data_IF_875830172337
#
_entry.id   IF_875830172337
#
_cell.length_a   1.000
_cell.length_b   1.000
_cell.length_c   1.000
_cell.angle_alpha   90.00
_cell.angle_beta   90.00
_cell.angle_gamma   90.00
#
_symmetry.space_group_name_H-M   'P 1'
#
loop_
_entity.id
_entity.type
_entity.pdbx_description
1 polymer ?
#
# COMPACT_ATOMS: atom_id res chain seq x y z
N UNK A 1 66.48 -58.17 2.47
CA UNK A 1 65.74 -58.79 3.12
C UNK A 1 64.08 -58.32 3.05
N UNK A 2 63.21 -59.01 2.78
CA UNK A 2 61.50 -59.07 2.63
C UNK A 2 61.15 -58.37 1.50
N UNK A 3 60.45 -59.49 1.15
CA UNK A 3 59.76 -60.06 -0.15
C UNK A 3 58.09 -59.15 -0.31
N UNK A 4 58.07 -57.72 -1.39
CA UNK A 4 56.61 -57.80 -1.54
C UNK A 4 56.09 -58.99 -2.86
N UNK A 5 55.27 -59.66 -2.14
CA UNK A 5 54.17 -59.96 -2.93
C UNK A 5 53.04 -59.68 -3.38
N UNK A 6 52.94 -58.86 -5.21
CA UNK A 6 51.74 -58.43 -5.46
C UNK A 6 50.66 -60.07 -5.48
N UNK A 7 50.03 -58.98 -5.29
CA UNK A 7 47.92 -59.94 -5.44
C UNK A 7 48.09 -59.59 -6.63
N UNK A 8 47.66 -60.11 -8.02
CA UNK A 8 46.88 -60.58 -8.98
C UNK A 8 45.50 -60.09 -8.48
N UNK A 9 44.84 -59.32 -9.31
CA UNK A 9 43.25 -58.45 -9.46
C UNK A 9 42.86 -59.68 -10.21
N UNK A 10 41.52 -60.29 -9.67
CA UNK A 10 40.82 -61.60 -11.41
C UNK A 10 40.23 -59.60 -12.33
N UNK A 11 39.67 -60.20 -13.64
CA UNK A 11 39.51 -59.42 -14.57
C UNK A 11 37.95 -59.19 -14.31
N UNK A 12 37.76 -58.02 -14.79
CA UNK A 12 36.12 -57.51 -14.08
C UNK A 12 34.87 -58.38 -15.30
N UNK A 13 33.92 -58.79 -15.83
CA UNK A 13 33.50 -58.99 -16.77
C UNK A 13 32.28 -57.78 -17.35
N UNK A 14 32.86 -57.54 -18.79
CA UNK A 14 32.10 -56.81 -19.89
C UNK A 14 30.52 -56.69 -19.79
N UNK A 15 29.62 -56.35 -19.20
CA UNK A 15 28.17 -55.61 -19.15
C UNK A 15 27.84 -55.51 -20.77
N UNK A 16 27.30 -56.08 -21.49
CA UNK A 16 26.62 -55.57 -22.76
C UNK A 16 25.66 -54.58 -22.28
N UNK A 17 25.30 -53.41 -23.15
CA UNK A 17 24.28 -52.39 -22.73
C UNK A 17 23.05 -53.05 -22.93
N UNK A 18 22.00 -52.93 -22.11
CA UNK A 18 20.61 -52.87 -22.35
C UNK A 18 20.05 -51.97 -23.09
N UNK A 19 19.05 -52.04 -24.26
CA UNK A 19 17.95 -50.91 -24.50
C UNK A 19 17.43 -50.03 -23.93
N UNK A 20 18.38 -48.69 -23.55
CA UNK A 20 17.44 -47.51 -22.88
C UNK A 20 15.76 -47.33 -23.22
N UNK A 21 14.71 -47.45 -22.68
CA UNK A 21 13.46 -47.55 -23.13
C UNK A 21 13.53 -45.52 -22.26
N UNK A 22 13.07 -44.63 -23.10
CA UNK A 22 12.89 -43.39 -22.78
C UNK A 22 11.41 -43.28 -22.49
N UNK A 23 11.82 -43.13 -21.03
CA UNK A 23 10.35 -43.07 -20.11
C UNK A 23 9.93 -41.51 -20.81
N UNK A 24 8.98 -40.97 -21.24
CA UNK A 24 8.87 -39.58 -21.49
C UNK A 24 7.82 -39.19 -20.32
N UNK A 25 8.73 -38.31 -19.38
CA UNK A 25 7.97 -37.76 -17.38
C UNK A 25 7.23 -36.76 -18.51
N UNK A 26 6.23 -36.34 -18.73
CA UNK A 26 5.27 -35.13 -18.55
C UNK A 26 5.08 -34.76 -17.43
N UNK A 27 5.79 -34.20 -17.18
CA UNK A 27 5.44 -33.13 -15.60
C UNK A 27 4.35 -32.30 -15.62
N UNK A 28 3.25 -32.74 -15.33
CA UNK A 28 2.04 -31.98 -15.20
C UNK A 28 2.68 -30.99 -14.10
N UNK A 29 3.07 -29.89 -14.40
CA UNK A 29 2.58 -28.41 -13.26
C UNK A 29 0.94 -28.45 -12.33
N UNK A 30 0.98 -29.35 -11.58
CA UNK A 30 0.20 -28.47 -10.90
C UNK A 30 0.47 -27.65 -10.56
N UNK A 31 -0.22 -25.98 -11.04
CA UNK A 31 -0.37 -25.01 -10.33
C UNK A 31 -0.74 -25.09 -8.62
N UNK A 32 -0.05 -25.00 -7.86
CA UNK A 32 -0.39 -25.15 -6.43
C UNK A 32 -1.78 -24.21 -5.96
N UNK A 33 -2.92 -24.44 -5.62
CA UNK A 33 -3.94 -23.59 -5.51
C UNK A 33 -3.22 -22.98 -4.54
N UNK A 34 -4.06 -21.44 -4.19
CA UNK A 34 -3.46 -20.53 -3.40
C UNK A 34 -3.84 -21.39 -1.63
N UNK A 35 -3.52 -21.16 -0.72
CA UNK A 35 -3.53 -21.52 0.35
C UNK A 35 -4.41 -20.77 1.16
N UNK A 36 -5.50 -21.32 1.42
CA UNK A 36 -6.78 -20.72 2.40
C UNK A 36 -6.28 -20.80 3.58
N UNK A 37 -6.25 -19.40 4.14
CA UNK A 37 -6.32 -19.27 5.58
C UNK A 37 -7.49 -19.42 6.21
N UNK A 38 -7.60 -19.55 7.58
CA UNK A 38 -8.68 -20.63 8.14
C UNK A 38 -10.10 -19.98 8.08
N UNK A 39 -10.05 -18.72 7.89
CA UNK A 39 -11.10 -17.56 8.09
C UNK A 39 -11.55 -16.70 6.41
N UNK A 40 -11.55 -17.44 5.52
CA UNK A 40 -11.96 -16.69 3.88
C UNK A 40 -10.93 -16.13 3.54
N UNK A 41 -9.33 -16.50 4.23
CA UNK A 41 -8.56 -15.63 3.33
C UNK A 41 -7.70 -16.60 2.33
N UNK A 42 -7.48 -15.91 1.42
CA UNK A 42 -6.99 -16.53 0.47
C UNK A 42 -5.41 -15.62 0.03
N UNK A 43 -3.91 -16.29 0.04
CA UNK A 43 -3.06 -15.87 -0.28
C UNK A 43 -2.77 -15.18 -1.45
N UNK A 44 -2.55 -14.25 -2.27
CA UNK A 44 -2.70 -13.88 -3.99
C UNK A 44 -1.30 -13.32 -4.38
N UNK A 45 -0.47 -13.51 -3.83
CA UNK A 45 1.05 -12.69 -3.85
C UNK A 45 2.03 -13.42 -3.69
N UNK A 46 2.20 -14.88 -2.77
CA UNK A 46 2.99 -15.68 -2.97
C UNK A 46 3.10 -16.24 -4.30
N UNK A 47 2.27 -16.50 -5.28
CA UNK A 47 2.95 -17.11 -6.40
C UNK A 47 3.46 -16.58 -7.21
N UNK A 48 3.47 -15.01 -7.28
CA UNK A 48 4.25 -14.55 -7.64
C UNK A 48 6.00 -13.94 -7.05
N UNK A 49 5.69 -14.24 -5.42
CA UNK A 49 7.10 -13.91 -4.96
C UNK A 49 7.40 -15.06 -4.97
N UNK A 50 7.21 -16.85 -5.13
CA UNK A 50 8.23 -17.36 -5.71
C UNK A 50 8.16 -17.45 -6.83
N UNK A 51 7.57 -16.97 -7.98
CA UNK A 51 8.28 -16.81 -9.45
C UNK A 51 9.50 -15.97 -9.50
N UNK A 52 9.36 -14.92 -8.86
CA UNK A 52 10.29 -13.91 -8.85
C UNK A 52 11.55 -14.57 -8.49
N UNK A 53 11.59 -15.19 -7.19
CA UNK A 53 12.70 -15.92 -6.60
C UNK A 53 12.99 -16.92 -7.61
N UNK A 54 12.63 -17.80 -8.00
CA UNK A 54 13.19 -18.41 -9.04
C UNK A 54 13.84 -18.13 -10.39
N UNK A 55 13.07 -17.15 -10.99
CA UNK A 55 13.52 -16.02 -11.68
C UNK A 55 15.39 -15.22 -11.47
N UNK A 56 15.40 -15.37 -10.09
CA UNK A 56 16.24 -14.74 -9.39
C UNK A 56 16.48 -13.44 -8.88
N UNK A 57 15.23 -12.60 -9.40
CA UNK A 57 14.93 -11.65 -8.51
C UNK A 57 14.22 -12.21 -6.65
N UNK A 58 14.54 -11.26 -6.11
CA UNK A 58 14.57 -11.31 -4.46
C UNK A 58 13.73 -10.38 -3.97
N UNK A 59 12.91 -10.23 -3.56
CA UNK A 59 12.59 -8.84 -2.72
C UNK A 59 13.63 -8.31 -1.79
N UNK A 60 13.64 -6.96 -0.92
CA UNK A 60 14.89 -6.87 -0.50
C UNK A 60 13.86 -6.80 0.93
N UNK A 61 14.91 -6.39 2.02
CA UNK A 61 14.32 -6.46 3.36
C UNK A 61 13.49 -5.79 3.65
N UNK A 62 12.21 -6.03 4.49
CA UNK A 62 11.98 -7.41 5.06
C UNK A 62 11.57 -8.50 3.85
N UNK A 63 11.62 -8.12 2.72
CA UNK A 63 10.96 -9.41 1.79
C UNK A 63 9.38 -9.10 1.78
N UNK A 64 9.07 -9.80 1.28
CA UNK A 64 7.57 -9.82 0.76
C UNK A 64 7.01 -8.27 -0.10
N UNK A 65 5.85 -8.22 0.50
CA UNK A 65 5.07 -7.31 -0.15
C UNK A 65 4.87 -5.94 1.17
N UNK A 66 4.59 -4.92 1.16
CA UNK A 66 4.31 -3.53 1.43
C UNK A 66 3.61 -2.69 1.24
N UNK A 67 2.82 -2.93 0.49
CA UNK A 67 1.85 -1.77 -0.16
C UNK A 67 0.46 -2.84 -1.05
N UNK A 68 -0.60 -1.97 -1.12
CA UNK A 68 -2.06 -2.94 -1.70
C UNK A 68 -2.48 -1.67 -2.13
N UNK A 69 -3.08 -1.09 -3.17
CA UNK A 69 -4.55 -0.29 -3.87
C UNK A 69 -4.90 -0.97 -4.39
N UNK A 70 -6.38 -0.56 -5.14
CA UNK A 70 -7.46 -1.10 -6.02
C UNK A 70 -7.65 0.08 -6.40
N UNK A 71 -8.04 0.10 -7.88
CA UNK A 71 -8.82 1.12 -8.26
C UNK A 71 -9.93 0.39 -8.44
N UNK A 72 -10.80 1.29 -7.64
CA UNK A 72 -12.56 1.32 -7.37
C UNK A 72 -13.24 0.77 -8.67
N UNK A 73 -13.46 1.49 -9.80
CA UNK A 73 -14.10 1.39 -10.64
C UNK A 73 -13.68 0.07 -11.90
N UNK A 74 -12.52 -0.29 -12.03
CA UNK A 74 -12.34 -1.88 -12.48
C UNK A 74 -11.89 -2.83 -11.56
N UNK A 75 -11.25 -3.21 -10.69
CA UNK A 75 -10.65 -3.97 -9.54
C UNK A 75 -9.79 -3.80 -9.90
N UNK A 76 -8.73 -3.57 -10.54
CA UNK A 76 -7.60 -3.78 -10.66
C UNK A 76 -6.98 -3.51 -9.61
N UNK A 77 -6.24 -4.64 -8.82
CA UNK A 77 -5.35 -4.02 -7.53
C UNK A 77 -3.69 -4.16 -8.10
N UNK A 78 -2.91 -3.38 -7.51
CA UNK A 78 -1.75 -2.70 -7.28
C UNK A 78 -1.11 -3.51 -6.04
N UNK A 79 -0.17 -4.11 -6.44
CA UNK A 79 0.63 -4.19 -4.89
C UNK A 79 2.05 -3.94 -4.89
N UNK A 80 2.89 -3.38 -4.11
CA UNK A 80 4.39 -2.80 -3.76
C UNK A 80 4.81 -3.76 -3.55
N UNK A 81 5.80 -5.08 -4.55
CA UNK A 81 6.85 -5.66 -3.78
C UNK A 81 7.98 -5.42 -3.41
N UNK A 82 8.45 -5.23 -2.45
CA UNK A 82 9.95 -4.54 -1.40
C UNK A 82 10.87 -4.86 -2.42
N UNK A 83 11.52 -3.94 -2.82
CA UNK A 83 12.57 -3.70 -3.77
C UNK A 83 12.56 -3.88 -5.18
N UNK A 84 11.37 -4.76 -5.84
CA UNK A 84 10.96 -5.10 -6.75
C UNK A 84 9.90 -4.40 -7.65
N UNK A 85 9.29 -2.86 -6.82
CA UNK A 85 8.63 -2.31 -7.61
C UNK A 85 7.00 -2.60 -7.58
N UNK A 86 6.20 -1.88 -8.39
CA UNK A 86 4.93 -2.01 -8.71
C UNK A 86 4.32 -3.31 -9.29
N UNK A 87 3.55 -3.99 -9.08
CA UNK A 87 2.30 -5.30 -9.61
C UNK A 87 1.04 -5.00 -9.24
N UNK A 88 0.61 -5.08 -10.77
CA UNK A 88 -0.68 -4.96 -10.81
C UNK A 88 -1.41 -6.30 -11.35
N UNK A 89 -2.73 -6.94 -10.91
CA UNK A 89 -3.92 -7.44 -11.29
C UNK A 89 -4.99 -7.20 -11.35
N UNK A 90 -5.07 -7.90 -12.59
CA UNK A 90 -6.59 -7.30 -13.49
C UNK A 90 -7.66 -8.65 -13.33
N UNK A 91 -7.06 -9.95 -12.49
CA UNK A 91 -8.19 -11.21 -12.32
C UNK A 91 -8.14 -11.56 -10.96
N UNK A 92 -7.91 -10.82 -9.65
CA UNK A 92 -8.09 -10.64 -8.08
C UNK A 92 -6.97 -11.57 -7.87
N UNK A 93 -5.49 -10.98 -7.93
CA UNK A 93 -4.23 -11.76 -7.68
C UNK A 93 -4.33 -13.03 -8.58
N UNK A 94 -4.89 -13.58 -9.31
CA UNK A 94 -4.40 -14.79 -10.14
C UNK A 94 -2.97 -14.75 -10.76
N UNK A 95 -3.24 -13.25 -11.60
CA UNK A 95 -2.04 -13.30 -12.80
C UNK A 95 -1.69 -11.94 -11.87
N UNK A 96 0.36 -11.46 -12.56
CA UNK A 96 0.57 -10.42 -12.09
C UNK A 96 1.47 -9.86 -13.41
N UNK A 97 1.43 -8.96 -13.36
CA UNK A 97 2.28 -7.89 -14.41
C UNK A 97 2.84 -6.95 -13.70
N UNK A 98 4.35 -6.19 -14.14
CA UNK A 98 4.62 -5.16 -13.57
C UNK A 98 4.38 -4.11 -14.44
N UNK A 99 3.97 -3.15 -13.41
CA UNK A 99 3.44 -1.69 -14.39
C UNK A 99 4.43 -0.36 -13.59
N UNK A 100 5.48 -0.51 -13.48
CA UNK A 100 6.18 0.49 -13.17
C UNK A 100 7.52 0.96 -14.03
N UNK A 101 7.64 -0.14 -14.78
CA UNK A 101 8.98 -0.51 -15.79
C UNK A 101 10.10 -0.25 -14.74
N UNK A 102 10.55 -0.40 -13.75
CA UNK A 102 11.11 -0.53 -12.40
C UNK A 102 11.93 0.91 -12.13
N UNK A 103 10.70 1.77 -12.16
CA UNK A 103 11.22 3.02 -11.92
C UNK A 103 10.79 3.62 -10.28
N UNK A 104 10.15 2.81 -9.78
CA UNK A 104 9.83 2.69 -8.41
C UNK A 104 10.58 1.58 -7.54
N UNK A 105 10.80 1.37 -6.21
CA UNK A 105 11.89 0.96 -5.78
C UNK A 105 11.75 0.66 -4.21
N UNK A 106 12.56 0.24 -3.58
CA UNK A 106 12.40 0.26 -1.87
C UNK A 106 10.65 -0.21 -1.38
N UNK A 107 10.48 0.12 0.04
CA UNK A 107 9.48 -0.05 0.70
C UNK A 107 8.50 0.86 0.88
N UNK A 108 6.96 0.68 1.12
CA UNK A 108 5.95 1.35 1.84
C UNK A 108 6.57 1.15 3.51
N UNK A 109 6.97 1.84 3.87
CA UNK A 109 6.94 2.30 5.46
C UNK A 109 5.92 1.94 6.04
N UNK A 110 4.81 2.69 5.68
CA UNK A 110 3.55 2.59 6.32
C UNK A 110 2.36 2.30 5.16
N UNK A 111 0.84 2.29 5.89
CA UNK A 111 -0.02 1.68 4.68
C UNK A 111 -0.71 2.69 3.84
N UNK A 112 -0.10 3.89 4.83
CA UNK A 112 -0.57 5.22 3.27
C UNK A 112 0.35 5.98 2.03
N UNK A 113 1.32 5.01 2.12
CA UNK A 113 3.21 4.87 1.44
C UNK A 113 2.64 5.18 -0.28
N UNK A 114 1.34 3.92 -0.32
CA UNK A 114 0.88 4.15 -1.87
C UNK A 114 -0.04 4.13 -1.67
N UNK A 115 -0.59 5.30 -2.41
CA UNK A 115 -1.99 6.41 -2.93
C UNK A 115 -2.43 6.36 -3.91
N UNK A 116 -3.66 6.23 -4.20
CA UNK A 116 -4.23 6.09 -5.69
C UNK A 116 -5.61 6.90 -5.40
N UNK A 117 -5.74 7.90 -6.74
CA UNK A 117 -6.77 8.82 -7.00
C UNK A 117 -8.11 8.13 -6.92
N UNK A 118 -9.33 7.98 -5.63
CA UNK A 118 -10.40 7.79 -5.98
C UNK A 118 -11.33 7.59 -7.32
N UNK A 119 -11.43 8.88 -7.93
CA UNK A 119 -11.92 9.54 -8.87
C UNK A 119 -11.68 8.91 -10.21
N UNK A 120 -10.45 8.78 -10.48
CA UNK A 120 -9.79 8.70 -11.75
C UNK A 120 -8.43 7.52 -11.79
N UNK A 121 -8.89 6.52 -12.42
CA UNK A 121 -8.45 5.39 -12.90
C UNK A 121 -6.90 4.94 -13.49
N UNK A 122 -6.09 4.64 -13.15
CA UNK A 122 -4.55 5.03 -13.06
C UNK A 122 -3.49 5.70 -12.55
N UNK A 123 -4.33 6.39 -11.94
CA UNK A 123 -3.61 7.67 -11.11
C UNK A 123 -3.07 7.10 -9.54
N UNK A 124 -1.88 6.99 -9.37
CA UNK A 124 -1.35 6.38 -8.49
C UNK A 124 0.36 7.26 -8.03
N UNK A 125 0.16 7.08 -6.88
CA UNK A 125 1.66 7.54 -6.45
C UNK A 125 2.78 7.01 -5.22
N UNK A 126 3.81 6.59 -5.01
CA UNK A 126 4.13 5.93 -4.62
C UNK A 126 5.33 6.22 -3.54
N UNK A 127 4.82 6.55 -2.10
CA UNK A 127 6.16 6.83 -1.46
C UNK A 127 7.05 5.95 -1.15
N UNK A 128 8.53 6.00 -0.94
CA UNK A 128 9.63 4.74 -0.85
C UNK A 128 10.37 5.12 0.16
N UNK A 129 10.73 4.45 0.96
CA UNK A 129 11.85 4.28 1.93
C UNK A 129 12.99 3.38 1.13
N UNK A 130 14.12 3.72 1.88
CA UNK A 130 15.14 2.96 1.00
C UNK A 130 15.16 2.48 -0.94
N UNK A 131 14.54 3.69 -1.47
CA UNK A 131 14.15 3.18 -3.08
C UNK A 131 13.41 4.39 -3.97
N UNK A 132 13.55 3.97 -4.59
CA UNK A 132 12.50 5.26 -5.62
C UNK A 132 11.04 5.58 -5.35
N UNK A 133 10.67 6.98 -5.33
CA UNK A 133 9.74 7.55 -5.05
C UNK A 133 8.82 8.12 -6.70
N UNK A 134 7.82 8.12 -6.78
CA UNK A 134 6.92 8.97 -7.83
C UNK A 134 5.82 8.94 -7.96
N UNK A 135 5.05 8.78 -9.26
CA UNK A 135 3.84 9.09 -9.77
C UNK A 135 3.70 8.62 -11.18
N UNK A 136 2.21 8.49 -11.33
CA UNK A 136 1.79 8.14 -13.02
C UNK A 136 0.49 8.50 -13.19
N UNK A 137 -0.35 9.02 -14.05
CA UNK A 137 -1.59 9.73 -14.24
C UNK A 137 -2.27 8.51 -15.22
N UNK A 138 -1.35 7.45 -15.94
CA UNK A 138 -2.00 6.31 -16.49
C UNK A 138 -1.75 4.87 -16.10
N UNK A 139 -0.85 4.83 -14.90
CA UNK A 139 -0.48 3.35 -14.34
C UNK A 139 0.24 2.70 -15.59
N UNK A 140 1.06 3.46 -15.90
CA UNK A 140 2.23 3.06 -16.79
C UNK A 140 3.46 3.80 -17.10
N UNK A 141 3.34 4.94 -17.18
CA UNK A 141 4.05 6.08 -17.25
C UNK A 141 4.78 6.99 -16.09
N UNK A 142 5.61 6.55 -15.37
CA UNK A 142 5.95 6.90 -14.29
C UNK A 142 6.98 8.48 -14.09
N UNK A 143 6.48 8.78 -13.42
CA UNK A 143 7.83 10.42 -13.19
C UNK A 143 7.84 10.32 -11.89
N UNK A 144 9.62 10.03 -12.16
CA UNK A 144 9.99 10.13 -10.82
C UNK A 144 10.31 10.71 -10.12
N UNK A 145 10.12 11.25 -8.42
CA UNK A 145 10.65 12.19 -7.60
C UNK A 145 12.52 12.37 -7.49
N UNK A 146 12.87 13.73 -7.76
CA UNK A 146 14.17 14.49 -7.19
C UNK A 146 14.63 13.48 -6.54
N UNK A 147 15.55 13.47 -6.39
CA UNK A 147 16.58 12.92 -5.15
C UNK A 147 16.53 13.56 -3.91
N UNK A 148 16.19 14.52 -3.22
CA UNK A 148 15.53 14.74 -2.50
C UNK A 148 14.36 13.50 -2.20
N UNK A 149 13.13 13.53 -3.30
CA UNK A 149 12.14 12.81 -3.01
C UNK A 149 12.74 11.54 -2.63
N UNK A 150 13.37 11.18 -1.35
CA UNK A 150 13.52 9.33 -1.06
C UNK A 150 13.15 9.72 0.15
N UNK A 151 13.00 8.27 0.70
CA UNK A 151 12.92 8.01 2.52
C UNK A 151 11.44 9.15 2.90
N UNK A 152 10.69 8.56 1.68
CA UNK A 152 9.21 9.32 2.72
C UNK A 152 8.32 7.85 3.19
N UNK A 153 7.79 8.51 4.63
CA UNK A 153 6.94 7.79 5.62
C UNK A 153 5.69 7.34 4.45
N UNK A 154 5.09 8.72 4.26
CA UNK A 154 3.82 8.60 3.74
C UNK A 154 3.95 10.01 2.82
N UNK A 155 2.99 9.93 1.68
CA UNK A 155 2.60 11.45 1.16
C UNK A 155 0.79 11.40 0.58
N UNK A 156 0.51 12.91 0.35
CA UNK A 156 -0.66 12.94 0.01
C UNK A 156 -0.32 14.15 -1.32
N UNK A 157 -1.25 13.43 -2.15
CA UNK A 157 -1.32 13.94 -3.68
C UNK A 157 -3.07 14.85 -3.72
N UNK A 158 -2.85 16.27 -4.66
CA UNK A 158 -3.49 16.91 -4.88
C UNK A 158 -4.24 16.22 -6.29
N UNK A 159 -4.87 15.30 -5.93
CA UNK A 159 -5.96 14.28 -7.16
C UNK A 159 -6.55 15.12 -8.38
N UNK A 160 -7.11 16.97 -7.27
CA UNK A 160 -7.84 17.54 -7.94
C UNK A 160 -7.72 18.23 -9.50
N UNK A 161 -6.40 18.02 -9.81
CA UNK A 161 -6.68 19.06 -11.47
C UNK A 161 -6.18 17.42 -12.53
N UNK A 162 -5.92 17.34 -13.78
CA UNK A 162 -5.12 16.65 -14.76
C UNK A 162 -4.30 16.13 -14.57
N UNK A 163 -3.03 17.34 -14.26
CA UNK A 163 -1.45 16.91 -13.85
C UNK A 163 -1.52 17.13 -12.16
N UNK A 164 -0.94 15.98 -11.75
CA UNK A 164 -0.32 16.10 -10.63
C UNK A 164 1.05 17.08 -10.23
N UNK A 165 0.59 18.33 -9.41
CA UNK A 165 1.41 19.76 -9.52
C UNK A 165 1.78 19.69 -7.72
N UNK A 166 0.90 19.59 -6.97
CA UNK A 166 0.96 19.78 -5.73
C UNK A 166 1.01 18.37 -4.91
N UNK A 167 1.97 18.37 -3.91
CA UNK A 167 2.37 16.99 -3.39
C UNK A 167 2.97 17.55 -1.63
N UNK A 168 2.66 17.09 -0.78
CA UNK A 168 3.05 17.63 0.83
C UNK A 168 2.67 15.72 1.28
N UNK A 169 4.43 15.88 1.42
CA UNK A 169 4.56 14.36 2.60
C UNK A 169 5.45 14.59 3.23
N UNK A 170 5.68 13.50 4.11
CA UNK A 170 6.43 13.08 5.70
C UNK A 170 7.74 12.41 5.35
N UNK A 171 8.71 13.68 5.97
CA UNK A 171 10.46 12.49 5.78
C UNK A 171 10.03 11.19 6.78
N UNK A 172 10.89 10.04 6.56
CA UNK A 172 11.23 9.07 7.52
C UNK A 172 12.55 9.83 8.39
N UNK A 173 12.07 9.29 10.03
CA UNK A 173 13.09 10.01 10.65
C UNK A 173 14.27 10.86 10.59
N UNK A 174 13.66 12.02 10.48
CA UNK A 174 14.59 13.58 10.17
C UNK A 174 15.04 14.22 11.73
N UNK A 175 16.28 14.72 11.89
CA UNK A 175 16.64 15.59 12.66
C UNK A 175 16.13 17.12 12.48
N UNK A 176 15.53 17.83 13.00
CA UNK A 176 14.95 17.46 13.92
C UNK A 176 13.42 16.25 13.39
N UNK A 177 12.67 15.24 14.68
CA UNK A 177 11.73 14.37 13.52
C UNK A 177 10.24 14.80 12.96
N UNK A 178 10.31 14.52 11.86
CA UNK A 178 8.77 14.78 11.13
C UNK A 178 8.58 16.17 10.40
N UNK A 179 9.60 15.90 10.04
CA UNK A 179 9.79 17.08 8.51
C UNK A 179 9.04 17.03 7.73
N UNK A 180 8.32 17.97 7.22
CA UNK A 180 7.21 17.87 5.99
C UNK A 180 7.59 18.90 4.84
N UNK A 181 7.69 18.21 3.38
CA UNK A 181 8.12 18.66 2.30
C UNK A 181 6.75 18.86 1.55
N UNK A 182 6.78 19.96 0.65
CA UNK A 182 6.35 20.46 -0.50
C UNK A 182 6.31 20.66 -1.22
N UNK A 183 5.86 19.83 -2.94
CA UNK A 183 6.45 20.35 -4.24
C UNK A 183 5.03 21.16 -4.54
N UNK A 184 5.13 21.82 -5.53
CA UNK A 184 4.20 22.38 -6.54
C UNK A 184 4.46 22.05 -8.20
N UNK A 185 5.53 21.45 -8.24
CA UNK A 185 5.99 20.68 -9.70
C UNK A 185 5.73 19.42 -9.60
N UNK A 186 5.14 18.44 -9.36
CA UNK A 186 5.17 17.28 -9.36
C UNK A 186 5.82 16.62 -8.87
N UNK A 187 7.14 17.00 -7.99
CA UNK A 187 8.10 16.08 -7.28
C UNK A 187 9.69 16.36 -7.97
N UNK A 188 9.75 17.82 -8.59
CA UNK A 188 11.04 18.15 -9.46
C UNK A 188 11.65 19.13 -8.54
N UNK A 189 10.96 19.86 -7.34
CA UNK A 189 11.44 20.44 -6.45
C UNK A 189 11.06 20.43 -5.30
N UNK A 190 11.52 20.54 -4.19
CA UNK A 190 10.76 20.14 -2.90
C UNK A 190 11.36 21.00 -2.03
N UNK A 191 10.48 21.63 -1.16
CA UNK A 191 10.44 23.19 -0.55
C UNK A 191 10.22 22.18 0.87
N UNK A 192 10.77 22.14 1.95
CA UNK A 192 10.88 22.00 3.40
C UNK A 192 9.91 23.14 4.12
N UNK A 193 9.57 22.60 4.63
CA UNK A 193 8.03 23.18 5.31
C UNK A 193 9.05 24.11 6.76
N UNK A 194 8.02 25.19 7.47
CA UNK A 194 8.28 25.55 8.78
C UNK A 194 7.91 24.75 9.52
N UNK A 195 6.47 23.75 9.53
CA UNK A 195 5.98 23.22 10.56
C UNK A 195 6.40 21.31 10.26
N UNK A 196 6.15 20.99 11.86
CA UNK A 196 6.77 19.83 12.21
C UNK A 196 5.34 19.12 12.55
N UNK A 197 5.22 17.52 12.10
CA UNK A 197 4.62 16.72 12.50
C UNK A 197 4.65 15.76 13.23
N UNK A 198 4.34 15.32 14.06
CA UNK A 198 4.56 14.02 15.42
C UNK A 198 4.68 12.92 14.46
N UNK A 199 6.00 12.00 13.73
CA UNK A 199 5.56 10.64 13.09
C UNK A 199 6.13 9.49 14.35
N UNK A 200 6.22 10.04 15.20
CA UNK A 200 6.16 8.34 15.68
C UNK A 200 5.19 7.50 16.06
N UNK A 201 5.51 6.25 15.81
CA UNK A 201 4.63 5.12 15.74
C UNK A 201 3.51 5.23 16.85
N UNK A 202 3.43 5.94 18.29
CA UNK A 202 2.37 6.12 19.02
C UNK A 202 1.33 7.37 18.92
N UNK A 203 1.50 8.49 17.65
CA UNK A 203 1.09 9.11 17.62
C UNK A 203 0.55 9.70 16.17
N UNK A 204 -0.64 10.20 16.35
CA UNK A 204 -1.31 10.32 15.14
C UNK A 204 -0.92 12.02 14.41
N UNK A 205 0.30 11.40 13.28
CA UNK A 205 -0.16 12.97 12.04
C UNK A 205 -0.96 12.88 11.02
N UNK A 206 -0.79 14.04 10.21
CA UNK A 206 -1.82 13.95 8.83
C UNK A 206 -0.61 15.05 8.17
N UNK A 207 -0.75 15.09 6.22
CA UNK A 207 -0.33 15.94 5.71
C UNK A 207 -1.60 15.40 4.49
N UNK A 208 -1.96 16.84 4.08
CA UNK A 208 -2.74 16.89 3.20
C UNK A 208 -2.50 18.34 1.99
N UNK A 209 -2.58 17.58 0.41
CA UNK A 209 -2.33 18.48 -0.34
C UNK A 209 -3.97 18.69 -1.26
N UNK A 210 -4.31 19.56 -0.98
CA UNK A 210 -6.20 19.72 -1.46
C UNK A 210 -5.91 20.87 -2.13
N UNK A 211 -5.56 21.02 -3.29
CA UNK A 211 -5.31 21.81 -4.21
C UNK A 211 -4.19 22.95 -4.05
N UNK A 212 -4.45 24.81 -3.93
CA UNK A 212 -3.90 25.32 -3.87
C UNK A 212 -3.41 25.67 -2.06
N UNK A 213 -4.23 24.48 -1.31
CA UNK A 213 -4.14 24.63 0.43
C UNK A 213 -3.90 23.20 0.56
N UNK A 214 -2.66 23.50 1.94
CA UNK A 214 -1.92 22.44 2.48
C UNK A 214 -2.22 22.40 4.14
N UNK A 215 -2.50 20.98 4.09
CA UNK A 215 -2.73 20.71 5.66
C UNK A 215 -1.41 19.99 6.41
N UNK A 216 -1.47 20.29 7.84
CA UNK A 216 -0.96 19.58 8.82
C UNK A 216 -1.53 19.46 9.95
N UNK A 217 -1.31 18.07 10.48
CA UNK A 217 -2.06 17.47 12.14
C UNK A 217 -0.97 17.33 12.65
N UNK A 218 -0.78 17.57 13.80
CA UNK A 218 -0.31 16.92 14.89
C UNK A 218 -1.29 16.93 16.00
N UNK A 219 -1.42 15.69 16.70
CA UNK A 219 -1.79 15.20 18.14
C UNK A 219 -1.94 16.51 19.06
N UNK A 220 -2.91 17.29 19.44
CA UNK A 220 -2.89 18.15 20.24
C UNK A 220 -3.17 19.70 19.80
N UNK A 221 -2.27 19.66 18.67
CA UNK A 221 -2.27 20.96 17.62
C UNK A 221 -3.32 21.04 17.29
N UNK A 222 -4.23 20.32 16.69
CA UNK A 222 -5.32 20.30 15.96
C UNK A 222 -4.82 19.94 14.16
N UNK A 223 -5.78 20.61 13.22
CA UNK A 223 -5.75 20.68 12.07
C UNK A 223 -5.36 22.39 11.56
N UNK A 224 -3.85 22.38 10.86
CA UNK A 224 -3.41 23.79 10.57
C UNK A 224 -3.34 23.89 9.14
N UNK A 225 -3.99 24.77 8.61
CA UNK A 225 -3.91 24.72 6.68
C UNK A 225 -3.43 26.47 6.70
N UNK A 226 -2.71 26.31 5.39
CA UNK A 226 -2.00 26.96 4.72
C UNK A 226 -2.36 27.50 3.25
N UNK A 227 -2.45 28.59 2.63
CA UNK A 227 -2.81 28.36 1.41
C UNK A 227 -1.75 29.61 0.53
N UNK A 228 -0.73 29.55 0.93
CA UNK A 228 0.78 30.37 0.47
C UNK A 228 2.13 29.35 0.39
N UNK A 229 1.73 27.82 0.35
CA UNK A 229 2.87 27.07 0.02
C UNK A 229 3.52 26.79 1.50
N UNK A 230 2.69 27.09 2.56
CA UNK A 230 3.20 26.56 3.94
C UNK A 230 4.18 27.97 4.47
N UNK A 231 4.30 28.90 3.87
CA UNK A 231 4.61 29.99 4.37
C UNK A 231 4.21 30.64 5.61
N UNK A 232 2.46 30.97 5.83
CA UNK A 232 1.96 30.66 7.25
C UNK A 232 0.64 29.78 7.52
N UNK A 233 0.71 29.25 8.62
CA UNK A 233 -0.61 28.36 8.87
C UNK A 233 -1.55 29.05 10.02
N UNK A 234 -2.26 28.63 9.74
CA UNK A 234 -3.68 29.30 10.52
C UNK A 234 -4.15 28.11 11.43
N UNK A 235 -4.84 27.30 12.68
CA UNK A 235 -5.54 26.47 12.76
C UNK A 235 -7.07 26.36 12.45
N UNK A 236 -7.76 25.28 11.92
CA UNK A 236 -9.07 24.90 11.10
C UNK A 236 -10.11 24.47 11.88
N UNK A 237 -9.33 23.48 12.47
CA UNK A 237 -9.99 23.15 13.11
C UNK A 237 -9.83 21.87 14.26
N UNK A 238 -10.23 21.93 15.79
CA UNK A 238 -8.94 20.93 16.78
C UNK A 238 -9.97 19.67 16.44
N UNK A 239 -10.43 19.24 15.76
CA UNK A 239 -10.77 17.86 15.36
C UNK A 239 -9.42 16.89 15.40
N UNK A 240 -9.72 15.39 15.67
CA UNK A 240 -8.71 14.59 16.37
C UNK A 240 -8.71 13.54 14.72
N UNK A 241 -8.12 13.90 14.01
CA UNK A 241 -7.90 12.70 12.52
C UNK A 241 -7.32 11.96 13.32
N UNK A 242 -7.11 10.77 12.54
CA UNK A 242 -6.50 9.02 12.85
C UNK A 242 -6.17 8.67 11.39
N UNK A 243 -6.87 8.88 10.29
CA UNK A 243 -5.91 8.83 8.52
C UNK A 243 -5.38 9.63 8.97
N UNK A 244 -4.06 8.90 8.24
CA UNK A 244 -2.79 10.00 7.53
C UNK A 244 -2.76 11.32 6.48
N UNK A 245 -3.87 10.95 5.50
CA UNK A 245 -3.83 11.62 4.23
C UNK A 245 -5.33 11.41 4.49
N UNK A 246 -6.16 13.20 3.90
CA UNK A 246 -7.59 13.11 3.51
C UNK A 246 -7.58 12.36 1.87
N UNK A 247 -8.50 12.03 1.89
CA UNK A 247 -9.43 10.94 0.46
C UNK A 247 -10.54 12.22 -0.07
N UNK A 248 -9.98 12.37 -1.10
CA UNK A 248 -10.55 13.17 -2.23
C UNK A 248 -11.25 12.97 -2.92
N UNK A 249 -12.83 12.50 -3.00
CA UNK A 249 -13.81 11.80 -3.62
C UNK A 249 -14.88 13.12 -4.22
N UNK A 250 -15.60 12.82 -4.94
CA UNK A 250 -16.25 13.89 -5.74
C UNK A 250 -16.64 14.97 -5.34
N UNK A 251 -15.48 16.12 -5.53
CA UNK A 251 -15.10 17.53 -4.98
C UNK A 251 -14.95 17.38 -3.63
N UNK A 252 -15.37 16.72 -2.58
CA UNK A 252 -15.29 16.47 -1.17
C UNK A 252 -14.00 15.89 -0.47
N UNK A 253 -13.14 16.47 0.21
CA UNK A 253 -12.34 15.39 1.15
C UNK A 253 -12.83 14.95 2.77
N UNK A 254 -12.11 14.10 2.55
CA UNK A 254 -12.70 13.29 3.96
C UNK A 254 -11.52 12.77 4.83
N UNK A 255 -11.45 12.66 5.89
CA UNK A 255 -10.92 11.87 7.29
C UNK A 255 -11.20 11.66 8.35
N UNK A 256 -10.86 10.33 8.65
CA UNK A 256 -11.09 9.64 9.85
C UNK A 256 -10.93 9.56 11.06
N UNK A 257 -11.81 9.95 11.74
CA UNK A 257 -11.75 10.13 13.66
C UNK A 257 -12.19 9.40 14.39
N UNK A 258 -11.87 8.87 15.53
CA UNK A 258 -12.34 7.99 16.72
C UNK A 258 -13.91 8.10 16.48
N UNK A 259 -14.74 9.06 16.02
CA UNK A 259 -15.85 9.47 15.97
C UNK A 259 -16.81 9.48 14.70
N UNK A 260 -15.97 8.73 13.62
CA UNK A 260 -16.45 8.39 12.16
C UNK A 260 -16.08 9.84 11.25
N UNK A 261 -16.54 10.44 10.11
CA UNK A 261 -15.69 10.94 9.32
C UNK A 261 -15.81 12.62 9.47
N UNK A 262 -14.89 12.81 9.30
CA UNK A 262 -14.61 14.44 8.51
C UNK A 262 -15.46 14.61 7.75
N UNK A 263 -15.47 15.54 7.20
CA UNK A 263 -16.02 15.83 5.45
C UNK A 263 -15.54 17.23 5.53
N UNK A 264 -14.85 18.14 4.33
CA UNK A 264 -14.55 19.37 3.94
C UNK A 264 -15.42 19.60 2.81
N UNK A 265 -15.67 20.71 2.21
CA UNK A 265 -16.24 20.95 0.99
C UNK A 265 -15.82 21.98 0.33
N UNK A 266 -14.36 22.63 0.55
CA UNK A 266 -13.77 23.95 0.68
C UNK A 266 -12.62 23.91 0.76
N UNK A 267 -12.11 22.63 0.66
CA UNK A 267 -10.38 22.49 0.32
C UNK A 267 -9.87 22.51 1.97
N UNK A 268 -10.41 22.31 2.65
CA UNK A 268 -9.91 22.02 4.14
C UNK A 268 -10.23 23.43 5.23
N UNK A 269 -10.91 24.71 4.09
CA UNK A 269 -11.24 25.61 5.24
C UNK A 269 -11.77 25.34 6.55
N UNK A 270 -13.04 24.29 6.42
CA UNK A 270 -13.98 23.98 7.25
C UNK A 270 -14.04 22.28 7.34
N UNK A 271 -14.35 21.72 8.58
CA UNK A 271 -14.52 20.77 8.66
C UNK A 271 -16.05 20.02 9.21
N UNK A 272 -16.48 19.22 8.84
CA UNK A 272 -17.99 19.00 9.94
C UNK A 272 -17.77 17.51 9.90
N UNK A 273 -18.35 17.33 11.48
CA UNK A 273 -18.47 15.82 11.52
C UNK A 273 -19.22 15.04 10.73
N UNK A 274 -19.26 14.24 10.19
CA UNK A 274 -20.65 13.13 9.43
C UNK A 274 -20.64 12.13 9.62
N UNK A 275 -22.09 11.48 10.09
CA UNK A 275 -22.50 10.04 10.73
C UNK A 275 -22.49 9.60 11.87
N UNK A 276 -22.90 8.46 11.72
CA UNK A 276 -22.15 7.38 13.08
C UNK A 276 -21.02 7.28 13.90
N UNK A 277 -20.80 7.01 14.78
CA UNK A 277 -19.50 6.41 15.26
C UNK A 277 -18.94 5.34 15.15
N UNK A 278 -17.73 5.36 14.38
CA UNK A 278 -17.02 4.38 14.26
C UNK A 278 -15.60 4.71 14.29
N UNK A 279 -14.65 4.14 15.42
CA UNK A 279 -12.97 4.27 15.44
C UNK A 279 -12.63 3.71 13.86
N UNK A 280 -11.79 4.48 13.22
CA UNK A 280 -11.28 3.82 12.12
C UNK A 280 -9.93 4.58 11.77
N UNK A 281 -8.69 3.94 11.12
CA UNK A 281 -7.32 4.35 11.16
C UNK A 281 -7.23 4.41 9.79
N UNK A 282 -7.94 4.06 8.12
CA UNK A 282 -7.50 3.84 7.09
C UNK A 282 -8.61 3.93 6.52
N UNK A 283 -9.30 4.28 5.54
CA UNK A 283 -10.08 4.82 4.49
C UNK A 283 -10.32 6.54 4.56
N UNK A 284 -11.83 6.95 4.62
CA UNK A 284 -12.74 6.13 3.56
C UNK A 284 -12.04 5.32 2.13
N UNK A 285 -12.37 4.12 1.71
CA UNK A 285 -12.79 3.58 0.93
C UNK A 285 -13.68 3.30 0.09
N UNK A 286 -13.80 4.35 -1.16
CA UNK A 286 -15.22 4.21 -1.86
C UNK A 286 -15.56 2.95 -2.66
N UNK A 287 -16.87 3.12 -2.68
CA UNK A 287 -17.71 2.04 -3.19
C UNK A 287 -18.00 2.81 -4.78
N UNK A 288 -19.21 2.69 -5.31
CA UNK A 288 -20.04 3.12 -6.22
C UNK A 288 -20.24 4.40 -6.17
N UNK A 289 -20.34 4.88 -4.97
CA UNK A 289 -20.62 6.38 -4.87
C UNK A 289 -20.25 6.72 -3.25
N UNK A 290 -20.72 7.77 -2.97
CA UNK A 290 -20.21 8.10 -1.80
C UNK A 290 -21.32 7.79 -0.35
N UNK A 291 -22.28 7.33 -1.06
CA UNK A 291 -23.05 6.75 -0.14
C UNK A 291 -22.71 5.01 0.18
N UNK A 292 -21.58 4.32 -0.16
CA UNK A 292 -20.93 3.25 -0.38
C UNK A 292 -19.35 3.60 0.18
N UNK A 293 -19.11 2.78 1.50
CA UNK A 293 -17.68 3.20 1.58
C UNK A 293 -17.28 2.01 3.04
N UNK A 294 -16.39 2.04 2.71
CA UNK A 294 -15.19 0.65 3.76
C UNK A 294 -14.08 1.12 4.08
N UNK A 295 -14.19 1.18 5.73
CA UNK A 295 -13.66 1.85 6.58
C UNK A 295 -12.75 0.85 7.50
N UNK A 296 -11.38 0.88 8.06
CA UNK A 296 -10.53 -0.41 8.77
C UNK A 296 -10.29 0.32 10.16
N UNK A 297 -11.27 -0.07 11.14
CA UNK A 297 -11.17 0.17 12.31
C UNK A 297 -10.03 -1.11 13.24
N UNK A 298 -9.46 -0.77 14.62
CA UNK A 298 -9.53 -1.72 15.29
C UNK A 298 -9.54 -2.69 15.51
N UNK A 299 -11.24 -3.34 14.69
CA UNK A 299 -12.29 -4.59 15.63
C UNK A 299 -12.50 -5.36 14.18
N UNK A 300 -12.10 -4.64 13.08
CA UNK A 300 -11.83 -5.12 11.89
C UNK A 300 -12.70 -4.25 10.66
N UNK A 301 -12.98 -4.71 9.68
CA UNK A 301 -13.59 -3.60 8.35
C UNK A 301 -15.13 -3.32 8.86
N UNK A 302 -15.48 -1.79 8.63
CA UNK A 302 -17.14 -2.04 8.66
C UNK A 302 -17.49 -0.95 7.04
N UNK A 303 -18.61 -1.50 6.97
CA UNK A 303 -19.08 -0.90 5.97
C UNK A 303 -20.22 -0.04 6.13
N UNK A 304 -20.51 1.05 5.86
CA UNK A 304 -21.52 1.87 5.22
C UNK A 304 -22.43 1.91 3.75
N UNK A 305 -23.72 1.81 3.72
CA UNK A 305 -24.39 2.17 2.18
C UNK A 305 -24.79 3.44 2.14
N UNK A 306 -25.50 4.24 3.32
CA UNK A 306 -26.01 5.63 3.63
C UNK A 306 -25.19 6.44 4.53
N UNK A 307 -23.92 6.63 3.36
CA UNK A 307 -23.02 7.87 3.55
C UNK A 307 -22.53 8.04 4.97
N UNK A 308 -22.08 7.00 5.72
CA UNK A 308 -21.25 7.12 7.08
C UNK A 308 -22.66 7.29 8.23
N UNK A 309 -23.60 7.39 7.96
CA UNK A 309 -24.85 6.99 8.78
C UNK A 309 -24.86 6.18 9.70
N UNK A 310 -24.74 4.84 9.54
CA UNK A 310 -24.67 3.77 10.22
C UNK A 310 -23.64 2.66 9.50
N UNK A 311 -23.17 2.07 10.49
CA UNK A 311 -21.81 1.00 10.21
C UNK A 311 -21.94 -0.29 10.22
N UNK A 312 -21.44 -1.27 9.62
CA UNK A 312 -21.72 -2.43 9.87
C UNK A 312 -20.62 -3.48 9.85
N UNK A 313 -20.23 -4.11 10.83
CA UNK A 313 -18.92 -4.69 10.92
C UNK A 313 -18.84 -5.90 9.29
N UNK A 314 -18.24 -5.50 8.64
CA UNK A 314 -18.22 -6.18 7.03
C UNK A 314 -16.95 -7.76 7.46
N UNK A 315 -15.81 -7.52 7.93
CA UNK A 315 -14.98 -8.33 7.96
C UNK A 315 -14.38 -8.43 9.26
N UNK A 316 -13.99 -9.80 10.42
CA UNK A 316 -12.86 -9.38 11.08
C UNK A 316 -11.25 -9.57 10.29
N UNK A 317 -10.38 -8.78 10.96
CA UNK A 317 -9.25 -8.57 10.82
C UNK A 317 -8.48 -9.63 11.30
N UNK A 318 -8.83 -10.26 12.48
CA UNK A 318 -8.60 -11.23 13.76
C UNK A 318 -8.69 -12.57 12.98
N UNK A 319 -7.69 -13.49 12.01
CA UNK A 319 -7.97 -14.93 11.88
C UNK A 319 -8.35 -15.73 13.49
N UNK A 320 -8.95 -16.26 13.56
CA UNK A 320 -10.02 -17.30 14.34
C UNK A 320 -8.61 -18.22 15.33
N UNK A 321 -7.90 -18.42 14.55
CA UNK A 321 -6.48 -19.43 15.02
C UNK A 321 -5.20 -20.07 14.16
N UNK A 322 -4.25 -19.32 14.63
CA UNK A 322 -3.07 -19.47 13.44
C UNK A 322 -2.77 -18.96 12.39
N UNK A 323 -3.87 -17.74 11.98
CA UNK A 323 -3.60 -17.10 11.01
C UNK A 323 -2.91 -15.69 10.78
N UNK A 324 -2.96 -15.09 9.72
CA UNK A 324 -1.97 -13.75 10.02
C UNK A 324 -3.37 -13.04 10.68
N UNK A 325 -2.47 -11.83 11.08
CA UNK A 325 -2.86 -10.79 12.33
C UNK A 325 -3.09 -9.99 11.83
N UNK A 326 -4.30 -9.31 10.42
CA UNK A 326 -3.72 -7.64 9.98
C UNK A 326 -4.58 -7.07 11.07
N UNK A 327 -3.19 -6.94 12.02
CA UNK A 327 -3.99 -5.60 13.20
C UNK A 327 -3.27 -4.58 12.55
N UNK A 328 -4.81 -3.21 12.52
CA UNK A 328 -4.42 -2.01 12.19
C UNK A 328 -3.53 -1.57 12.67
N UNK A 329 -2.53 -1.53 12.01
CA UNK A 329 -0.91 -0.77 12.57
C UNK A 329 -0.69 0.81 11.75
N UNK A 330 0.16 1.18 11.90
CA UNK A 330 1.53 1.85 11.26
C UNK A 330 1.53 0.99 9.86
N UNK A 331 2.03 -0.53 9.79
CA UNK A 331 2.47 -1.32 8.54
C UNK A 331 1.18 -1.77 8.17
N UNK A 332 -0.02 -1.63 8.18
CA UNK A 332 -0.97 -2.54 8.00
C UNK A 332 -1.87 -1.42 6.51
N UNK A 333 -1.74 -1.97 5.23
CA UNK A 333 -1.87 -1.71 3.97
C UNK A 333 -3.25 -2.32 3.90
N UNK A 334 -4.79 -1.71 3.43
CA UNK A 334 -5.75 -2.36 3.22
C UNK A 334 -6.42 -1.71 1.84
N UNK A 335 -6.77 -2.67 1.03
CA UNK A 335 -7.48 -2.16 0.14
C UNK A 335 -8.62 -2.58 -0.65
N UNK A 336 -10.14 -1.97 -1.15
CA UNK A 336 -11.20 -3.05 -1.34
C UNK A 336 -11.58 -2.33 -2.72
N UNK A 337 -12.16 -3.42 -3.29
CA UNK A 337 -12.07 -3.96 -4.74
C UNK A 337 -13.82 -3.52 -4.54
N UNK A 338 -14.84 -2.22 -5.07
CA UNK A 338 -16.02 -2.37 -5.08
C UNK A 338 -16.82 -3.43 -5.93
N UNK A 339 -16.22 -3.64 -7.14
CA UNK A 339 -16.26 -4.61 -8.17
C UNK A 339 -16.70 -6.15 -7.96
N UNK A 340 -15.87 -6.36 -7.38
CA UNK A 340 -15.68 -7.53 -6.95
C UNK A 340 -16.38 -7.96 -5.51
N UNK A 341 -16.08 -7.12 -4.48
CA UNK A 341 -16.58 -7.55 -3.17
C UNK A 341 -15.62 -7.97 -2.86
N UNK A 342 -14.17 -7.63 -2.96
CA UNK A 342 -12.78 -8.37 -2.55
C UNK A 342 -12.25 -7.07 -1.55
N UNK A 343 -12.12 -7.09 -0.27
CA UNK A 343 -11.06 -7.03 0.63
C UNK A 343 -9.43 -7.43 0.17
N UNK A 344 -8.24 -6.69 0.68
CA UNK A 344 -7.17 -7.10 0.57
C UNK A 344 -6.60 -6.59 1.31
N UNK A 345 -5.75 -6.57 2.19
CA UNK A 345 -4.86 -7.12 2.94
C UNK A 345 -3.53 -7.44 3.23
N UNK A 346 -2.46 -6.60 3.47
CA UNK A 346 -1.05 -6.59 3.91
C UNK A 346 -0.35 -5.99 5.17
N UNK A 347 0.83 -6.41 4.99
CA UNK A 347 1.47 -5.76 6.00
C UNK A 347 3.16 -5.42 5.64
N UNK A 348 3.69 -4.66 6.23
CA UNK A 348 5.37 -4.52 5.33
C UNK A 348 5.92 -5.93 5.83
N UNK A 349 6.61 -6.64 4.87
CA UNK A 349 7.19 -7.97 4.45
C UNK A 349 6.59 -8.59 4.54
N UNK A 350 5.29 -9.09 4.52
CA UNK A 350 3.79 -10.35 4.26
C UNK A 350 3.42 -10.31 2.69
N UNK A 351 3.16 -11.34 2.53
CA UNK A 351 2.16 -11.44 1.54
C UNK A 351 0.80 -10.72 2.13
N UNK A 352 -0.06 -10.40 0.08
CA UNK A 352 -1.01 -9.87 0.30
C UNK A 352 -2.33 -10.80 0.14
N UNK A 353 -3.02 -11.09 0.95
CA UNK A 353 -4.20 -11.59 1.48
C UNK A 353 -5.56 -10.98 0.30
N UNK A 354 -6.59 -11.63 0.09
CA UNK A 354 -7.89 -11.00 -0.32
C UNK A 354 -9.03 -11.98 0.79
N UNK A 355 -9.69 -11.32 1.09
CA UNK A 355 -10.90 -12.00 1.50
C UNK A 355 -12.42 -11.50 0.70
N UNK A 356 -13.57 -12.09 0.30
CA UNK A 356 -14.64 -11.80 -0.28
C UNK A 356 -15.45 -11.52 0.68
N UNK A 357 -16.18 -10.34 -0.09
CA UNK A 357 -17.29 -9.39 1.66
C UNK A 357 -18.79 -10.13 1.11
#
# INVERSE_FOLDING_TARGET
MHSDLARQKPPIPMNTPSPLTTALFVATLLAAAPAQAADGWTDVSTPLLQRLTNSGARPAWPGGCSGVVVNRTNGDVTIKVVGLGLWQSSDQGKTWRQIDNHTISGRDETGWATSVDQNVPGRLASFSLDGSAGWTTDGAHWQRFTTLGRNWDFGSVDWSGPVIKTIIAAKHETDPPGEVYLTQDGGVTWKKLSVLINTHRDRISMVGALGDASLVYSKGDGILRSTDAGATWSKVSDANPQTRIPVLFRGRHYLGTANGLLVSKDRGATWQQQGGAVNFWQGPLFGRDDQEMLVIGNEGAFMTRNGGTSWERAASLKPKEGGFVFTPNWFGCYAWDPVHRVLYASAMGNPVFRLEL
#
